data_IF_520331596544
#
_entry.id   IF_520331596544
#
_cell.length_a   1.000
_cell.length_b   1.000
_cell.length_c   1.000
_cell.angle_alpha   90.00
_cell.angle_beta   90.00
_cell.angle_gamma   90.00
#
_symmetry.space_group_name_H-M   'P 1'
#
loop_
_entity.id
_entity.type
_entity.pdbx_description
1 polymer ?
#
# COMPACT_ATOMS: atom_id res chain seq x y z
N UNK A 1 -6.93 7.61 -24.63
CA UNK A 1 -7.00 7.34 -23.22
C UNK A 1 -7.47 8.71 -22.58
N UNK A 2 -8.65 8.92 -21.78
CA UNK A 2 -9.14 10.15 -21.39
C UNK A 2 -7.55 10.14 -19.86
N UNK A 3 -7.69 11.78 -20.22
CA UNK A 3 -7.10 12.15 -18.71
C UNK A 3 -7.95 11.79 -17.04
N UNK A 4 -7.25 11.58 -16.00
CA UNK A 4 -7.67 11.09 -14.96
C UNK A 4 -8.61 12.30 -14.23
N UNK A 5 -9.36 12.36 -14.14
CA UNK A 5 -10.54 13.18 -13.04
C UNK A 5 -9.72 13.40 -11.63
N UNK A 6 -9.74 14.33 -11.15
CA UNK A 6 -9.63 14.58 -10.07
C UNK A 6 -11.11 15.07 -9.27
N UNK A 7 -11.02 14.71 -8.08
CA UNK A 7 -11.78 14.57 -6.87
C UNK A 7 -11.48 15.02 -5.66
N UNK A 8 -11.93 15.30 -4.76
CA UNK A 8 -11.87 15.44 -2.93
C UNK A 8 -13.16 15.07 -2.30
N UNK A 9 -12.97 14.14 -0.77
CA UNK A 9 -14.01 13.74 -0.18
C UNK A 9 -13.71 14.02 0.96
N UNK A 10 -14.91 14.68 1.47
CA UNK A 10 -14.65 14.95 2.78
C UNK A 10 -14.79 13.78 4.03
N UNK A 11 -14.06 13.39 4.85
CA UNK A 11 -14.32 11.79 5.46
C UNK A 11 -14.20 12.87 7.15
N UNK A 12 -14.41 11.75 8.54
CA UNK A 12 -13.71 11.97 9.37
C UNK A 12 -12.90 12.60 9.66
N UNK A 13 -12.28 13.65 9.78
CA UNK A 13 -11.23 13.77 10.36
C UNK A 13 -9.51 13.63 9.08
N UNK A 14 -10.36 14.16 8.28
CA UNK A 14 -9.53 13.90 6.76
C UNK A 14 -10.04 14.52 5.90
N UNK A 15 -9.80 15.42 4.73
CA UNK A 15 -10.28 15.42 3.06
C UNK A 15 -9.15 14.43 1.82
N UNK A 16 -9.63 13.56 2.07
CA UNK A 16 -9.02 13.01 0.64
C UNK A 16 -9.11 13.18 -0.36
N UNK A 17 -7.85 13.20 -1.21
CA UNK A 17 -8.21 13.39 -2.70
C UNK A 17 -7.65 11.93 -3.53
N UNK A 18 -8.55 11.87 -4.68
CA UNK A 18 -8.57 11.03 -5.57
C UNK A 18 -8.67 11.12 -6.78
N UNK A 19 -8.48 9.87 -7.66
CA UNK A 19 -8.65 10.39 -9.18
C UNK A 19 -9.51 8.85 -9.46
N UNK A 20 -10.26 9.17 -10.91
CA UNK A 20 -10.77 8.92 -11.67
C UNK A 20 -10.35 8.21 -12.82
N UNK A 21 -9.93 7.18 -13.81
CA UNK A 21 -9.81 7.40 -15.69
C UNK A 21 -10.26 5.70 -15.57
N UNK A 22 -10.44 5.82 -16.94
CA UNK A 22 -10.80 4.74 -17.67
C UNK A 22 -12.63 4.01 -17.52
N UNK A 23 -13.04 2.90 -18.33
CA UNK A 23 -14.36 2.82 -17.99
C UNK A 23 -14.59 1.41 -17.91
N UNK A 24 -15.11 0.46 -16.97
CA UNK A 24 -15.49 -0.86 -16.89
C UNK A 24 -15.51 -1.15 -15.57
N UNK A 25 -15.32 -2.53 -14.70
CA UNK A 25 -15.37 -2.76 -13.05
C UNK A 25 -14.38 -1.81 -12.75
N UNK A 26 -14.66 -1.76 -11.55
CA UNK A 26 -13.83 -0.63 -10.46
C UNK A 26 -12.92 -1.57 -10.42
N UNK A 27 -11.20 -1.22 -9.91
CA UNK A 27 -10.37 -1.39 -9.33
C UNK A 27 -9.59 -0.18 -8.76
N UNK A 28 -9.82 -0.41 -7.75
CA UNK A 28 -9.13 0.98 -6.51
C UNK A 28 -7.65 0.21 -6.15
N UNK A 29 -6.62 1.61 -6.44
CA UNK A 29 -4.96 1.05 -5.92
C UNK A 29 -5.06 2.06 -4.90
N UNK A 30 -4.06 1.20 -3.66
CA UNK A 30 -3.98 1.43 -2.77
C UNK A 30 -2.68 1.11 -2.13
N UNK A 31 -2.35 2.12 -1.91
CA UNK A 31 -0.80 1.99 -1.53
C UNK A 31 -0.90 3.10 0.19
N UNK A 32 0.61 2.85 0.79
CA UNK A 32 0.78 3.51 2.23
C UNK A 32 2.20 3.67 2.39
N UNK A 33 2.85 4.66 2.41
CA UNK A 33 2.75 6.21 2.36
C UNK A 33 2.74 6.21 1.13
N UNK A 34 2.98 5.50 -0.28
CA UNK A 34 2.77 5.75 -1.74
C UNK A 34 1.01 6.27 -1.76
N UNK A 35 0.81 7.39 -2.65
CA UNK A 35 -0.51 8.06 -3.02
C UNK A 35 -0.80 8.03 -4.46
N UNK A 36 -1.18 8.60 -5.32
CA UNK A 36 -1.57 8.86 -6.45
C UNK A 36 -0.52 8.73 -7.49
N UNK A 37 0.30 9.28 -7.34
CA UNK A 37 1.63 9.36 -8.17
C UNK A 37 2.21 7.89 -8.16
N UNK A 38 2.16 7.24 -7.08
CA UNK A 38 3.17 5.72 -7.28
C UNK A 38 2.31 4.78 -8.13
N UNK A 39 1.37 5.06 -8.25
CA UNK A 39 0.75 3.95 -9.48
C UNK A 39 0.68 4.62 -11.42
N UNK A 40 1.74 5.55 -11.50
CA UNK A 40 1.20 6.48 -12.63
C UNK A 40 1.96 5.45 -13.57
N UNK A 41 2.71 5.01 -13.64
CA UNK A 41 2.84 3.38 -14.25
C UNK A 41 1.54 2.76 -15.16
N UNK A 42 0.85 2.26 -13.74
CA UNK A 42 0.23 0.83 -14.05
C UNK A 42 -1.29 2.09 -14.41
N UNK A 43 -1.80 2.56 -13.57
CA UNK A 43 -3.07 2.92 -13.75
C UNK A 43 -3.49 3.61 -14.84
N UNK A 44 -2.76 3.84 -16.19
CA UNK A 44 -3.16 3.95 -17.25
C UNK A 44 -3.62 2.90 -18.12
N UNK A 45 -2.45 1.98 -17.48
CA UNK A 45 -2.70 0.31 -18.55
C UNK A 45 -3.78 -0.08 -18.18
N UNK A 46 -4.22 -0.17 -16.32
CA UNK A 46 -5.22 -0.63 -16.46
C UNK A 46 -6.82 0.14 -16.64
N UNK A 47 -6.59 1.60 -16.77
CA UNK A 47 -7.68 2.47 -17.48
C UNK A 47 -8.22 1.51 -19.12
N UNK A 48 -7.75 1.06 -19.69
CA UNK A 48 -7.91 0.69 -20.78
C UNK A 48 -9.12 -0.77 -20.72
N UNK A 49 -9.39 -1.31 -19.23
CA UNK A 49 -10.61 -2.79 -19.16
C UNK A 49 -11.29 -1.52 -17.75
N UNK A 50 -10.44 -1.17 -16.79
CA UNK A 50 -10.92 -0.66 -15.96
C UNK A 50 -11.47 0.57 -15.27
N UNK A 51 -12.67 0.67 -14.60
CA UNK A 51 -12.66 2.03 -14.08
C UNK A 51 -11.19 2.14 -12.62
N UNK A 52 -10.08 2.62 -13.14
CA UNK A 52 -9.12 2.53 -12.07
C UNK A 52 -9.38 3.84 -10.79
N UNK A 53 -9.29 3.41 -10.07
CA UNK A 53 -9.70 4.33 -8.67
C UNK A 53 -8.02 4.68 -7.81
N UNK A 54 -7.37 6.43 -7.67
CA UNK A 54 -6.43 6.13 -7.40
C UNK A 54 -6.45 7.17 -6.03
N UNK A 55 -6.20 6.89 -4.91
CA UNK A 55 -6.04 8.37 -3.62
C UNK A 55 -4.72 8.72 -3.15
N UNK A 56 -4.68 9.33 -2.60
CA UNK A 56 -3.65 9.96 -1.36
C UNK A 56 -4.12 9.16 0.02
N UNK A 57 -3.14 8.75 0.61
CA UNK A 57 -4.01 8.46 2.12
C UNK A 57 -3.95 9.82 2.85
N UNK A 58 -4.76 9.56 3.96
CA UNK A 58 -4.94 10.66 4.92
C UNK A 58 -3.89 11.38 5.39
N UNK A 59 -3.52 12.48 5.32
CA UNK A 59 -2.51 13.07 5.95
C UNK A 59 -1.05 12.93 4.79
N UNK A 60 -0.84 12.45 3.74
CA UNK A 60 -0.22 12.30 2.38
C UNK A 60 -0.49 12.87 1.50
N UNK A 61 0.60 13.59 0.92
CA UNK A 61 0.25 14.20 -0.82
C UNK A 61 -0.73 15.57 -0.41
N UNK A 62 -1.67 15.20 -0.98
CA UNK A 62 -3.21 15.93 -1.56
C UNK A 62 -3.82 15.67 -0.74
N UNK A 63 -4.17 15.03 0.16
CA UNK A 63 -5.22 14.34 1.27
C UNK A 63 -4.19 15.09 2.51
N UNK A 64 -5.61 15.99 3.05
CA UNK A 64 -5.20 16.63 4.40
C UNK A 64 -5.58 15.69 5.67
N UNK A 65 -5.36 16.16 6.69
CA UNK A 65 -5.56 15.64 7.84
C UNK A 65 -5.74 16.75 9.06
N UNK A 66 -6.88 15.85 9.88
CA UNK A 66 -7.11 17.19 11.15
C UNK A 66 -6.26 16.99 12.41
N UNK A 67 -6.25 16.09 12.40
CA UNK A 67 -4.91 15.93 13.74
C UNK A 67 -3.51 15.50 13.11
N UNK A 68 -2.61 16.09 13.26
CA UNK A 68 -1.57 15.88 12.46
C UNK A 68 -0.42 14.56 13.17
N UNK A 69 -1.31 14.61 14.57
CA UNK A 69 -0.67 13.01 15.95
C UNK A 69 -1.15 12.01 15.52
N UNK A 70 -2.16 11.89 14.50
CA UNK A 70 -2.86 10.74 14.33
C UNK A 70 -2.51 9.57 13.72
N UNK A 71 -2.30 8.35 14.23
CA UNK A 71 -1.97 7.59 13.94
C UNK A 71 -2.04 6.84 12.39
N UNK A 72 -1.34 6.24 11.43
CA UNK A 72 -1.81 5.38 10.78
C UNK A 72 -2.56 4.47 11.14
N UNK A 73 -3.74 4.38 11.08
CA UNK A 73 -4.44 2.91 11.90
C UNK A 73 -5.11 2.10 10.40
N UNK A 74 -4.57 1.06 10.19
CA UNK A 74 -5.21 0.32 9.14
C UNK A 74 -7.00 -0.14 8.89
N UNK A 75 -7.51 -0.15 10.11
CA UNK A 75 -8.86 -0.28 9.85
C UNK A 75 -9.07 1.37 9.74
N UNK A 76 -8.82 2.34 10.20
CA UNK A 76 -9.19 4.04 9.53
C UNK A 76 -9.37 3.87 8.33
N UNK A 77 -7.79 3.71 7.60
CA UNK A 77 -7.53 3.64 6.29
C UNK A 77 -8.17 2.99 5.41
N UNK A 78 -8.69 1.43 5.98
CA UNK A 78 -9.78 0.96 5.07
C UNK A 78 -10.92 1.37 5.42
N UNK A 79 -11.98 2.16 6.11
CA UNK A 79 -12.85 2.42 6.12
C UNK A 79 -12.72 3.99 4.77
N UNK A 80 -11.55 4.72 4.92
CA UNK A 80 -11.46 6.18 4.09
C UNK A 80 -11.55 5.19 2.59
N UNK A 81 -10.72 3.94 1.91
CA UNK A 81 -11.19 3.39 0.93
C UNK A 81 -12.57 2.95 0.83
N UNK A 82 -13.48 2.75 1.44
CA UNK A 82 -14.50 2.12 1.55
C UNK A 82 -15.21 3.58 1.26
N UNK A 83 -14.85 4.62 2.01
CA UNK A 83 -15.87 5.49 1.54
C UNK A 83 -15.13 5.94 -0.26
N UNK A 84 -14.13 6.26 -0.21
CA UNK A 84 -13.86 6.61 -1.75
C UNK A 84 -14.65 5.34 -2.92
N UNK A 85 -14.74 4.63 -2.59
CA UNK A 85 -15.05 3.13 -3.29
C UNK A 85 -16.88 3.49 -3.11
N UNK A 86 -17.22 4.00 -2.30
CA UNK A 86 -19.06 4.49 -2.55
C UNK A 86 -19.24 5.67 -3.30
N UNK A 87 -18.20 6.48 -3.08
CA UNK A 87 -18.17 7.56 -4.13
C UNK A 87 -18.26 7.62 -5.53
N UNK A 88 -17.33 6.64 -5.45
CA UNK A 88 -17.26 6.67 -7.30
C UNK A 88 -18.19 5.53 -7.81
N UNK A 89 -18.85 4.75 -7.14
CA UNK A 89 -20.49 3.78 -7.43
C UNK A 89 -20.95 2.79 -6.40
N UNK A 90 -20.24 2.21 -5.22
CA UNK A 90 -20.14 1.61 -4.15
C UNK A 90 -20.81 0.11 -4.13
N UNK A 91 -20.17 -0.50 -5.56
CA UNK A 91 -20.27 -2.17 -5.59
C UNK A 91 -18.89 -2.79 -5.29
N UNK A 92 -18.88 -4.30 -5.28
CA UNK A 92 -17.90 -4.86 -5.20
C UNK A 92 -16.73 -4.21 -6.06
N UNK A 93 -15.72 -4.42 -5.41
CA UNK A 93 -14.44 -3.27 -6.30
C UNK A 93 -13.29 -4.25 -6.55
N UNK A 94 -12.46 -4.55 -7.65
CA UNK A 94 -11.40 -4.87 -7.46
C UNK A 94 -10.64 -4.43 -6.47
N UNK A 95 -9.62 -4.54 -5.67
CA UNK A 95 -8.47 -4.26 -5.12
C UNK A 95 -7.05 -4.59 -5.00
N UNK A 96 -6.08 -3.57 -5.57
CA UNK A 96 -4.66 -3.85 -5.65
C UNK A 96 -4.44 -2.78 -4.31
N UNK A 97 -3.33 -3.40 -3.72
CA UNK A 97 -2.74 -2.61 -2.55
C UNK A 97 -1.51 -3.54 -2.32
N UNK A 98 -0.48 -2.38 -2.53
CA UNK A 98 0.99 -2.66 -2.21
C UNK A 98 1.32 -2.11 -0.72
N UNK A 99 2.31 -2.67 -0.01
CA UNK A 99 3.02 -2.60 1.19
C UNK A 99 1.92 -2.00 1.98
N UNK A 100 1.73 -1.28 2.89
CA UNK A 100 0.80 -0.48 4.08
C UNK A 100 -0.33 -0.25 3.20
N UNK A 101 -0.34 -0.66 1.82
CA UNK A 101 -1.68 -0.59 1.10
C UNK A 101 -2.59 -1.90 0.85
N UNK A 102 -1.49 -2.75 0.79
CA UNK A 102 -2.23 -4.49 0.58
C UNK A 102 -2.73 -4.86 2.32
N UNK A 103 -2.10 -3.95 3.20
CA UNK A 103 -2.19 -4.07 4.91
C UNK A 103 -3.66 -3.40 4.99
N UNK A 104 -3.79 -1.95 4.11
CA UNK A 104 -5.20 -1.48 4.57
C UNK A 104 -6.34 -2.41 3.87
N UNK A 105 -6.27 -3.11 2.59
CA UNK A 105 -6.37 -3.88 1.74
C UNK A 105 -7.21 -5.60 2.48
N UNK A 106 -6.50 -5.86 3.45
CA UNK A 106 -6.59 -6.72 4.36
C UNK A 106 -7.80 -6.19 5.29
N UNK A 107 -7.30 -5.07 5.69
CA UNK A 107 -8.58 -4.55 6.91
C UNK A 107 -9.68 -4.12 6.31
N UNK A 108 -9.39 -3.46 5.07
CA UNK A 108 -10.74 -3.28 3.93
C UNK A 108 -11.85 -5.15 3.86
N UNK A 109 -10.79 -5.72 3.58
CA UNK A 109 -11.79 -7.09 3.62
C UNK A 109 -12.36 -7.43 4.89
N UNK A 110 -11.90 -7.65 5.83
CA UNK A 110 -12.05 -7.76 7.08
C UNK A 110 -13.43 -7.59 7.47
N UNK A 111 -13.13 -5.97 7.50
CA UNK A 111 -14.36 -4.83 8.11
C UNK A 111 -15.20 -4.92 7.44
N UNK A 112 -15.06 -4.82 5.82
CA UNK A 112 -15.98 -4.43 4.98
C UNK A 112 -16.06 -5.40 3.83
N UNK A 113 -16.67 -6.82 3.53
CA UNK A 113 -16.49 -7.57 2.94
C UNK A 113 -17.17 -7.10 1.84
N UNK A 114 -18.33 -7.05 1.67
CA UNK A 114 -19.45 -6.58 0.49
C UNK A 114 -18.64 -5.22 -0.68
N UNK A 115 -17.82 -5.06 0.14
CA UNK A 115 -17.29 -4.14 -0.93
C UNK A 115 -15.43 -4.34 -1.39
N UNK A 116 -15.40 -5.69 -1.56
CA UNK A 116 -14.35 -6.42 -2.56
C UNK A 116 -13.99 -7.40 -2.82
N UNK A 117 -14.48 -7.51 -4.20
CA UNK A 117 -14.60 -8.39 -4.98
C UNK A 117 -13.35 -9.18 -5.06
N UNK A 118 -12.39 -9.31 -5.41
CA UNK A 118 -10.65 -9.67 -5.26
C UNK A 118 -9.61 -8.73 -4.91
N UNK A 119 -9.22 -8.92 -3.32
CA UNK A 119 -8.11 -8.40 -3.28
C UNK A 119 -6.75 -9.18 -3.35
N UNK A 120 -5.76 -8.22 -4.09
CA UNK A 120 -4.36 -8.54 -4.49
C UNK A 120 -3.49 -7.90 -3.56
N UNK A 121 -3.03 -8.39 -2.55
CA UNK A 121 -2.04 -7.78 -1.19
C UNK A 121 -0.91 -8.08 -1.97
N UNK A 122 -0.16 -7.30 -2.49
CA UNK A 122 1.11 -7.20 -2.57
C UNK A 122 2.28 -6.79 -1.75
N UNK A 123 2.65 -7.84 -1.04
CA UNK A 123 4.06 -7.78 -0.19
C UNK A 123 3.52 -6.82 1.10
N UNK A 124 2.62 -7.27 2.02
CA UNK A 124 2.34 -6.72 3.04
C UNK A 124 3.33 -6.70 4.09
N UNK A 125 4.03 -5.75 4.91
CA UNK A 125 4.96 -5.49 5.85
C UNK A 125 4.58 -6.20 6.96
N UNK A 126 3.43 -7.19 7.10
CA UNK A 126 3.24 -8.06 8.43
C UNK A 126 4.69 -8.28 9.45
N UNK A 127 4.80 -7.47 10.39
CA UNK A 127 6.21 -7.82 10.96
C UNK A 127 6.19 -9.14 12.10
N UNK A 128 4.48 -9.18 12.20
CA UNK A 128 4.05 -10.29 13.44
C UNK A 128 3.90 -11.37 12.72
N UNK A 129 3.76 -11.27 11.52
CA UNK A 129 3.45 -12.97 10.83
C UNK A 129 5.13 -13.65 10.73
N UNK A 130 6.15 -12.91 10.90
CA UNK A 130 7.60 -13.67 10.46
C UNK A 130 7.93 -14.66 11.82
N UNK A 131 8.23 -15.56 11.35
CA UNK A 131 8.47 -16.49 12.06
C UNK A 131 9.77 -16.17 13.75
N UNK A 132 10.90 -15.11 13.20
CA UNK A 132 11.36 -13.83 13.85
C UNK A 132 10.27 -12.89 14.57
N UNK A 133 9.45 -12.98 14.96
CA UNK A 133 8.60 -11.75 15.03
C UNK A 133 8.73 -10.24 16.12
N UNK A 134 9.92 -11.28 17.19
CA UNK A 134 10.46 -10.55 17.96
C UNK A 134 11.76 -9.32 17.62
N UNK A 135 12.44 -9.96 16.60
CA UNK A 135 13.54 -9.71 15.84
C UNK A 135 12.79 -8.43 15.29
N UNK A 136 11.75 -8.75 14.53
CA UNK A 136 11.22 -8.24 13.14
C UNK A 136 10.82 -6.73 14.25
N UNK A 137 9.88 -7.43 15.60
CA UNK A 137 9.26 -5.82 16.30
C UNK A 137 10.49 -4.94 16.37
N UNK A 138 11.80 -5.63 17.16
CA UNK A 138 12.63 -5.14 17.83
C UNK A 138 13.44 -4.13 16.50
N UNK A 139 13.38 -4.69 15.33
CA UNK A 139 14.07 -3.72 14.17
C UNK A 139 13.21 -2.53 13.83
N UNK A 140 11.92 -2.74 13.33
CA UNK A 140 11.02 -1.57 13.53
C UNK A 140 10.64 -0.66 14.47
N UNK A 141 10.90 -0.84 15.78
CA UNK A 141 11.38 -0.17 16.33
C UNK A 141 12.92 0.69 16.48
N UNK A 142 13.33 0.11 16.33
CA UNK A 142 14.49 0.56 15.94
C UNK A 142 15.16 1.65 14.95
N UNK A 143 14.30 1.44 13.60
CA UNK A 143 14.17 2.28 12.27
C UNK A 143 13.50 3.85 13.55
N UNK A 144 12.57 3.57 14.00
CA UNK A 144 11.31 4.55 14.94
C UNK A 144 12.76 5.52 15.80
N UNK A 145 12.74 4.61 16.39
CA UNK A 145 14.09 5.65 17.23
C UNK A 145 15.40 6.34 16.76
N UNK A 146 15.86 5.67 15.65
CA UNK A 146 16.98 6.21 14.78
C UNK A 146 16.33 7.57 14.27
N UNK A 147 14.53 7.15 13.85
CA UNK A 147 14.38 8.53 13.24
C UNK A 147 14.04 9.86 14.28
N UNK A 148 13.76 9.68 15.62
CA UNK A 148 13.64 10.20 16.73
C UNK A 148 14.65 10.75 17.10
N UNK A 149 15.93 10.43 17.22
CA UNK A 149 17.28 10.24 17.82
C UNK A 149 18.17 11.27 16.41
N UNK A 150 17.79 10.68 15.67
CA UNK A 150 19.28 11.09 14.76
C UNK A 150 18.29 11.63 12.97
N UNK A 151 17.23 11.35 12.84
CA UNK A 151 16.03 11.91 11.78
C UNK A 151 16.02 11.19 10.21
N UNK A 152 15.41 11.83 9.34
CA UNK A 152 15.09 11.25 8.44
C UNK A 152 16.15 10.52 7.76
N UNK A 153 17.54 11.25 7.24
CA UNK A 153 18.13 10.61 6.86
C UNK A 153 18.89 9.47 7.28
N UNK A 154 18.95 9.08 8.68
CA UNK A 154 19.43 7.99 9.19
C UNK A 154 18.37 6.87 9.43
N UNK A 155 16.79 7.70 9.68
CA UNK A 155 15.75 6.45 9.49
C UNK A 155 15.58 5.59 7.89
N UNK A 156 15.86 6.59 7.29
CA UNK A 156 16.17 5.71 5.41
C UNK A 156 16.70 4.62 5.65
N UNK A 157 18.10 4.42 5.92
CA UNK A 157 19.21 4.17 5.82
C UNK A 157 19.19 2.95 6.35
N UNK A 158 18.70 2.81 8.19
CA UNK A 158 18.34 1.97 8.88
C UNK A 158 17.35 1.23 8.56
N UNK A 159 16.07 1.72 7.79
CA UNK A 159 14.96 0.94 6.95
C UNK A 159 15.48 0.41 5.86
N UNK A 160 16.75 0.64 4.95
CA UNK A 160 16.62 0.20 3.55
C UNK A 160 17.82 -0.84 4.12
N UNK A 161 18.84 -0.80 5.21
CA UNK A 161 19.35 -1.77 5.78
C UNK A 161 18.38 -3.13 5.99
N UNK A 162 17.53 -2.87 7.12
CA UNK A 162 16.53 -3.86 7.65
C UNK A 162 15.52 -4.62 6.54
N UNK A 163 15.17 -3.90 5.59
CA UNK A 163 13.92 -4.14 5.05
C UNK A 163 14.21 -5.16 3.89
N UNK A 164 16.03 -4.92 3.08
CA UNK A 164 16.08 -4.52 1.53
C UNK A 164 15.51 -3.54 1.00
N UNK A 165 14.61 -3.13 1.13
CA UNK A 165 13.78 -2.09 0.12
C UNK A 165 14.37 -0.73 -0.17
N UNK A 166 15.25 -0.67 -1.53
CA UNK A 166 15.86 0.55 -2.11
C UNK A 166 14.80 1.64 -2.44
N UNK A 167 14.88 2.51 -1.80
CA UNK A 167 14.62 3.71 -2.30
C UNK A 167 15.41 4.50 -3.21
N UNK A 168 14.90 4.74 -4.71
CA UNK A 168 15.72 4.81 -5.41
C UNK A 168 15.39 6.36 -5.53
N UNK A 169 16.33 7.57 -5.69
CA UNK A 169 15.94 8.91 -6.25
C UNK A 169 15.91 8.31 -7.40
N UNK A 170 14.55 9.49 -7.99
CA UNK A 170 14.46 9.79 -9.54
C UNK A 170 14.86 10.65 -9.79
N UNK A 171 16.21 9.63 -10.63
CA UNK A 171 16.99 10.49 -11.72
C UNK A 171 18.53 10.35 -11.13
N UNK A 172 19.40 10.03 -11.98
CA UNK A 172 21.18 10.11 -11.56
C UNK A 172 21.16 11.56 -10.85
N UNK A 173 20.55 12.60 -11.13
CA UNK A 173 20.70 14.27 -10.77
C UNK A 173 19.87 14.43 -9.42
N UNK A 174 18.87 13.38 -9.32
CA UNK A 174 17.89 13.72 -7.76
C UNK A 174 18.34 13.07 -6.62
N UNK A 175 19.71 12.56 -6.98
CA UNK A 175 20.48 11.88 -5.31
C UNK A 175 21.57 12.62 -4.96
N UNK A 176 21.38 14.03 -6.44
CA UNK A 176 22.15 15.00 -5.09
C UNK A 176 21.47 16.38 -4.96
N UNK A 177 20.23 16.54 -4.92
CA UNK A 177 19.62 17.70 -4.80
C UNK A 177 18.91 17.30 -3.13
N UNK A 178 18.32 18.44 -2.32
CA UNK A 178 18.05 18.15 -0.88
C UNK A 178 16.67 17.44 -1.27
N UNK A 179 16.22 16.79 -0.32
CA UNK A 179 14.83 16.28 -0.53
C UNK A 179 13.48 17.82 -1.19
N UNK A 180 12.75 17.49 -1.32
CA UNK A 180 11.79 18.39 -1.27
C UNK A 180 10.79 18.54 -0.26
N UNK A 181 10.40 19.88 -0.08
CA UNK A 181 9.70 19.85 1.48
C UNK A 181 8.27 18.75 1.44
N UNK A 182 7.91 18.49 0.61
CA UNK A 182 6.89 17.32 0.41
C UNK A 182 7.30 16.25 0.68
N UNK A 183 8.37 15.83 -0.02
CA UNK A 183 9.61 14.29 0.60
C UNK A 183 9.66 14.51 2.24
N UNK A 184 10.33 15.44 2.36
CA UNK A 184 10.70 15.38 3.97
C UNK A 184 9.11 14.86 4.62
N UNK A 185 7.90 15.72 4.43
CA UNK A 185 6.82 15.71 4.99
C UNK A 185 6.11 14.26 4.97
N UNK A 186 6.17 13.79 3.84
CA UNK A 186 5.86 12.36 3.49
C UNK A 186 6.83 11.30 4.51
N UNK A 187 8.09 11.58 4.45
CA UNK A 187 9.25 10.89 5.47
C UNK A 187 8.59 10.77 6.96
N UNK A 188 8.17 12.23 7.60
CA UNK A 188 8.04 12.14 9.04
C UNK A 188 6.64 11.97 9.03
N UNK A 189 5.85 11.78 8.32
CA UNK A 189 4.42 11.19 8.86
C UNK A 189 4.56 9.44 8.45
N UNK A 190 5.66 9.38 7.83
CA UNK A 190 5.59 7.54 7.49
C UNK A 190 6.70 7.19 8.74
N UNK A 191 7.62 7.74 8.98
CA UNK A 191 7.84 7.33 10.42
C UNK A 191 7.57 7.57 11.69
N UNK A 192 6.89 8.91 11.72
CA UNK A 192 6.21 9.12 13.00
C UNK A 192 4.78 8.56 13.28
N UNK A 193 3.99 8.09 12.43
CA UNK A 193 2.97 7.72 12.46
C UNK A 193 2.29 6.60 11.44
N UNK A 194 2.74 6.04 10.50
CA UNK A 194 2.84 4.95 9.44
C UNK A 194 3.84 3.46 9.80
N UNK A 195 4.93 3.66 9.92
CA UNK A 195 5.93 2.52 10.55
C UNK A 195 5.48 1.52 11.17
N UNK A 196 5.35 1.49 12.39
CA UNK A 196 4.73 0.63 13.49
C UNK A 196 2.88 0.65 13.54
N UNK A 197 1.99 1.39 13.20
CA UNK A 197 1.08 1.06 13.04
C UNK A 197 0.79 -0.48 11.79
N UNK A 198 1.13 -0.15 10.63
CA UNK A 198 0.80 -0.49 9.30
C UNK A 198 1.79 -1.71 9.77
N UNK A 199 2.86 -2.14 10.45
CA UNK A 199 3.63 -3.02 10.34
C UNK A 199 3.40 -4.27 11.57
N UNK A 200 2.73 -3.51 12.56
CA UNK A 200 2.51 -4.29 13.59
C UNK A 200 0.99 -4.80 13.48
N UNK A 201 0.30 -4.13 12.45
CA UNK A 201 -1.14 -4.58 12.63
C UNK A 201 -1.12 -6.19 12.35
N UNK A 202 -2.16 -6.68 13.00
CA UNK A 202 -2.24 -7.92 13.13
C UNK A 202 -3.97 -8.36 12.48
N UNK A 203 -3.61 -8.71 11.12
CA UNK A 203 -5.01 -9.16 10.26
C UNK A 203 -6.43 -10.33 10.98
N UNK A 204 -7.38 -9.86 11.37
CA UNK A 204 -8.56 -10.59 11.45
C UNK A 204 -8.77 -12.11 10.66
N UNK A 205 -8.34 -13.58 10.35
CA UNK A 205 -8.21 -14.03 9.51
C UNK A 205 -9.16 -15.07 9.70
N UNK A 206 -9.88 -14.86 10.43
CA UNK A 206 -11.77 -15.54 10.80
C UNK A 206 -12.12 -14.80 9.66
N UNK A 207 -12.26 -13.46 9.93
CA UNK A 207 -12.77 -12.41 8.94
C UNK A 207 -12.54 -12.98 7.27
N UNK A 208 -11.04 -12.59 7.42
CA UNK A 208 -10.46 -13.09 5.70
C UNK A 208 -11.01 -14.22 5.33
N UNK A 209 -11.14 -15.32 5.95
CA UNK A 209 -11.44 -16.82 5.73
C UNK A 209 -13.04 -16.66 5.79
N UNK A 210 -13.81 -15.78 6.27
CA UNK A 210 -14.85 -15.79 5.99
C UNK A 210 -15.36 -14.82 4.71
N UNK A 211 -14.96 -14.34 4.71
CA UNK A 211 -15.49 -13.11 3.41
C UNK A 211 -15.61 -13.91 1.93
N UNK A 212 -16.50 -13.00 1.44
CA UNK A 212 -16.76 -13.73 0.27
C UNK A 212 -15.78 -13.20 -0.84
N UNK A 213 -14.65 -12.11 -0.33
CA UNK A 213 -14.09 -11.60 -1.32
C UNK A 213 -12.75 -12.93 -1.67
N UNK A 214 -12.52 -12.90 -2.64
CA UNK A 214 -11.14 -13.36 -2.61
C UNK A 214 -9.71 -12.54 -2.52
N UNK A 215 -9.14 -13.34 -1.72
CA UNK A 215 -7.87 -12.50 -1.42
C UNK A 215 -6.86 -13.67 -1.74
N UNK A 216 -5.76 -12.64 -2.83
CA UNK A 216 -4.76 -12.86 -3.48
C UNK A 216 -3.28 -12.63 -2.59
N UNK A 217 -2.56 -13.58 -1.96
CA UNK A 217 -1.10 -12.86 -2.09
C UNK A 217 -0.41 -12.52 -2.99
N UNK A 218 0.19 -11.48 -3.45
CA UNK A 218 1.68 -11.45 -4.11
C UNK A 218 2.82 -11.09 -3.30
N UNK A 219 4.16 -11.79 -3.98
CA UNK A 219 4.99 -11.14 -4.13
C UNK A 219 6.41 -11.30 -5.13
N UNK A 220 7.30 -9.82 -5.30
CA UNK A 220 8.00 -9.76 -6.48
C UNK A 220 8.96 -11.00 -6.90
N UNK A 221 9.21 -10.76 -7.80
CA UNK A 221 10.15 -12.56 -8.07
C UNK A 221 11.58 -11.73 -7.58
N UNK A 222 12.04 -10.64 -7.82
CA UNK A 222 13.48 -10.16 -7.47
C UNK A 222 13.23 -9.44 -5.69
N UNK A 223 12.52 -9.83 -4.92
CA UNK A 223 12.64 -9.41 -3.89
C UNK A 223 12.78 -10.50 -2.85
N UNK A 224 12.78 -11.40 -3.32
CA UNK A 224 12.81 -13.06 -2.46
C UNK A 224 13.78 -13.08 -1.25
N UNK A 225 13.48 -13.45 -0.28
CA UNK A 225 13.59 -13.09 0.88
C UNK A 225 13.51 -11.78 1.47
N UNK A 226 13.84 -10.51 0.69
CA UNK A 226 13.56 -9.62 1.75
C UNK A 226 12.64 -9.34 2.56
N UNK A 227 12.30 -8.62 3.23
CA UNK A 227 11.45 -8.39 4.51
C UNK A 227 9.98 -8.75 4.33
N UNK A 228 9.42 -7.61 3.71
CA UNK A 228 7.83 -8.05 2.99
C UNK A 228 6.99 -8.60 2.47
N UNK A 229 8.70 -9.42 1.31
CA UNK A 229 8.09 -10.70 0.64
C UNK A 229 8.42 -11.81 1.28
N UNK A 230 8.82 -11.86 2.58
CA UNK A 230 8.66 -12.60 3.91
C UNK A 230 7.77 -12.48 4.60
N UNK A 231 6.93 -11.51 5.18
CA UNK A 231 5.38 -11.57 5.19
C UNK A 231 4.35 -11.89 4.43
N UNK A 232 4.85 -11.24 3.35
CA UNK A 232 4.18 -12.25 2.10
C UNK A 232 3.77 -13.65 2.19
N UNK A 233 5.07 -14.32 1.98
CA UNK A 233 4.79 -16.06 2.26
C UNK A 233 4.18 -16.26 3.31
N UNK A 234 4.75 -15.97 4.39
CA UNK A 234 3.83 -16.34 5.69
C UNK A 234 2.35 -15.94 5.91
N UNK A 235 1.86 -14.99 4.94
CA UNK A 235 0.55 -14.97 5.15
C UNK A 235 -0.30 -15.66 4.39
N UNK A 236 0.60 -15.94 2.79
CA UNK A 236 0.16 -16.86 2.01
C UNK A 236 -0.64 -18.32 2.77
N UNK A 237 0.42 -18.79 3.58
CA UNK A 237 0.79 -19.89 4.39
C UNK A 237 -0.28 -20.01 5.31
N UNK A 238 -0.46 -18.34 5.94
CA UNK A 238 -1.31 -18.94 6.70
C UNK A 238 -3.18 -18.54 6.41
N UNK A 239 -3.29 -18.27 5.24
CA UNK A 239 -4.42 -18.20 4.31
C UNK A 239 -4.83 -19.47 4.14
N UNK A 240 -3.80 -20.33 3.88
CA UNK A 240 -3.89 -21.55 3.17
C UNK A 240 -3.37 -21.13 1.58
N UNK A 241 -3.36 -20.00 1.17
CA UNK A 241 -3.27 -20.00 -0.20
C UNK A 241 -1.88 -20.25 -1.05
N UNK A 242 -1.69 -19.95 -2.59
CA UNK A 242 -0.17 -19.67 -2.80
C UNK A 242 0.10 -18.76 -2.95
N UNK A 243 1.73 -18.29 -3.00
CA UNK A 243 1.84 -16.70 -3.14
C UNK A 243 2.38 -16.74 -5.02
N UNK A 244 1.65 -15.77 -5.17
CA UNK A 244 1.59 -15.45 -6.80
C UNK A 244 2.56 -14.62 -7.41
N UNK A 245 3.48 -15.17 -7.93
CA UNK A 245 5.12 -14.08 -8.19
C UNK A 245 4.52 -12.97 -9.01
N UNK A 246 5.07 -12.33 -9.04
CA UNK A 246 4.88 -11.20 -9.80
C UNK A 246 6.50 -10.43 -10.31
N UNK A 247 6.34 -9.49 -11.33
CA UNK A 247 7.44 -9.20 -12.46
C UNK A 247 7.97 -7.86 -11.04
N UNK A 248 9.56 -8.36 -11.31
CA UNK A 248 10.00 -7.16 -10.06
C UNK A 248 10.28 -7.47 -8.64
N UNK A 249 10.68 -6.49 -7.92
CA UNK A 249 10.69 -6.60 -6.62
C UNK A 249 9.23 -5.32 -5.91
N UNK A 250 9.92 -5.69 -4.65
CA UNK A 250 8.71 -4.52 -3.99
C UNK A 250 7.90 -3.60 -4.83
N UNK A 251 8.52 -3.04 -5.41
CA UNK A 251 7.91 -1.35 -6.40
C UNK A 251 7.97 -1.87 -7.97
N UNK A 252 7.64 -3.52 -8.30
CA UNK A 252 7.72 -3.65 -9.48
C UNK A 252 6.44 -3.38 -10.39
N UNK A 253 5.31 -2.96 -9.65
CA UNK A 253 4.36 -2.27 -10.28
C UNK A 253 4.80 -1.08 -10.99
N UNK A 254 5.91 -0.15 -10.67
CA UNK A 254 6.53 0.75 -11.15
C UNK A 254 7.72 0.44 -12.39
N UNK A 255 8.83 -0.60 -11.96
CA UNK A 255 9.53 -1.06 -13.13
C UNK A 255 9.25 -1.60 -14.13
N UNK A 256 8.13 -2.44 -13.87
CA UNK A 256 8.29 -3.80 -15.04
C UNK A 256 5.91 -3.53 -15.02
N UNK A 257 6.05 -2.60 -15.72
CA UNK A 257 4.09 -2.28 -15.15
C UNK A 257 4.12 -2.64 -16.07
N UNK A 258 4.57 -3.11 -17.69
CA UNK A 258 3.52 -3.83 -18.60
C UNK A 258 3.45 -5.31 -18.03
N UNK A 259 4.73 -5.97 -17.69
CA UNK A 259 4.21 -7.44 -17.40
C UNK A 259 3.36 -7.29 -15.99
N UNK A 260 3.70 -6.76 -15.19
CA UNK A 260 3.03 -6.82 -14.03
C UNK A 260 1.64 -6.66 -13.93
N UNK A 261 1.25 -5.77 -15.07
CA UNK A 261 -0.31 -5.27 -15.06
C UNK A 261 -0.69 -6.78 -15.96
N UNK A 262 -0.11 -7.82 -16.71
CA UNK A 262 -0.86 -8.72 -17.48
C UNK A 262 -0.80 -9.90 -16.35
N UNK A 263 -0.37 -9.85 -15.16
CA UNK A 263 -0.14 -10.79 -14.00
C UNK A 263 -1.03 -10.00 -13.44
N UNK A 264 -1.35 -9.25 -13.22
CA UNK A 264 -2.58 -8.67 -12.23
C UNK A 264 -3.59 -8.76 -12.77
N UNK A 265 -3.94 -8.70 -14.38
CA UNK A 265 -5.31 -8.60 -15.01
C UNK A 265 -5.55 -10.36 -14.77
N UNK A 266 -4.67 -11.25 -15.02
CA UNK A 266 -5.12 -12.73 -15.19
C UNK A 266 -5.01 -13.35 -13.81
N UNK A 267 -4.99 -12.30 -12.50
CA UNK A 267 -5.23 -12.88 -11.25
C UNK A 267 -6.40 -12.31 -11.23
N UNK A 268 -6.78 -10.99 -11.68
CA UNK A 268 -8.31 -10.47 -11.35
C UNK A 268 -9.39 -11.22 -12.06
N UNK A 269 -9.15 -11.80 -13.02
CA UNK A 269 -10.06 -12.99 -13.93
C UNK A 269 -10.36 -13.94 -12.86
#
# INVERSE_FOLDING_TARGET
>A
MSLPTSHSLDVPGARLYYEVQGSGPVIMLVGHPMGVSGFAAIAPLLAEDYTVVTYDPRGFSRSTIDDPDQDAEPDLLADDVRRVLEAVGGGPAYVFGSSGGAVTGLALVARYPGHVETLVAHEPPLALLLPEAEKARAGMHDIYDTYRESGISAAWQRFSGFTGIKMRPQGEDAARQPPSAEAVAMSERFFGHGLLPITFYQPDFSALQGAPARVVVGGGTTSKGQFAQRAAVALAERLGSPLIDFPGGHTGFASDAKDFVGVLRHTLA
#
